data_IF_459687988254
#
_entry.id   IF_459687988254
#
_cell.length_a   1.000
_cell.length_b   1.000
_cell.length_c   1.000
_cell.angle_alpha   90.00
_cell.angle_beta   90.00
_cell.angle_gamma   90.00
#
_symmetry.space_group_name_H-M   'P 1'
#
loop_
_entity.id
_entity.type
_entity.pdbx_description
1 polymer ?
#
# COMPACT_ATOMS: atom_id res chain seq x y z
N UNK A 1 15.40 9.07 -1.78
CA UNK A 1 14.23 9.00 -0.71
C UNK A 1 13.16 10.33 -0.60
N UNK A 2 11.65 10.02 -1.35
CA UNK A 2 10.82 10.93 -0.65
C UNK A 2 10.25 10.83 0.86
N UNK A 3 10.26 12.48 1.23
CA UNK A 3 9.68 12.64 2.34
C UNK A 3 8.56 11.95 3.31
N UNK A 4 8.64 11.23 4.09
CA UNK A 4 7.17 10.77 4.78
C UNK A 4 6.48 11.85 6.06
N UNK A 5 5.02 11.88 6.01
CA UNK A 5 5.18 13.11 6.25
C UNK A 5 3.70 12.44 7.62
N UNK A 6 2.89 11.31 8.10
CA UNK A 6 2.55 10.43 8.49
C UNK A 6 1.15 10.28 8.17
N UNK A 7 0.99 11.24 6.91
CA UNK A 7 -0.68 11.62 6.95
C UNK A 7 -0.82 10.24 5.78
N UNK A 8 -2.47 9.93 5.97
CA UNK A 8 -3.16 8.86 5.24
C UNK A 8 -3.01 9.44 3.86
N UNK A 9 -2.46 8.24 2.77
CA UNK A 9 -2.74 8.07 1.46
C UNK A 9 -3.84 8.11 1.42
N UNK A 10 -4.47 7.52 1.32
CA UNK A 10 -6.04 6.82 1.57
C UNK A 10 -7.11 7.02 2.97
N UNK A 11 -7.87 7.74 3.44
CA UNK A 11 -8.84 7.48 3.93
C UNK A 11 -9.18 6.33 4.69
N UNK A 12 -9.41 6.40 5.75
CA UNK A 12 -9.14 5.05 6.43
C UNK A 12 -8.16 3.73 6.44
N UNK A 13 -6.93 4.13 5.84
CA UNK A 13 -6.12 3.33 5.57
C UNK A 13 -5.05 4.22 6.51
N UNK A 14 -3.85 3.08 6.50
CA UNK A 14 -2.53 3.74 7.13
C UNK A 14 -1.86 4.53 6.59
N UNK A 15 -0.62 5.37 7.26
CA UNK A 15 -0.12 6.36 6.27
C UNK A 15 1.08 5.68 5.23
N UNK A 16 1.02 4.28 5.35
CA UNK A 16 1.80 2.86 4.75
C UNK A 16 3.20 3.22 4.91
N UNK A 17 3.54 3.52 6.22
CA UNK A 17 5.34 3.79 7.10
C UNK A 17 5.78 2.47 6.78
N UNK A 18 5.36 1.41 6.95
CA UNK A 18 5.73 -0.05 6.66
C UNK A 18 6.48 -0.12 5.58
N UNK A 19 5.57 0.50 4.08
CA UNK A 19 6.01 0.18 2.88
C UNK A 19 7.40 1.26 2.76
N UNK A 20 7.09 2.53 3.13
CA UNK A 20 8.12 3.93 2.89
C UNK A 20 9.48 3.16 3.48
N UNK A 21 9.27 2.62 5.17
CA UNK A 21 10.35 2.18 5.87
C UNK A 21 11.41 1.29 4.96
N UNK A 22 10.84 0.47 4.11
CA UNK A 22 11.60 -0.84 3.72
C UNK A 22 12.15 -0.07 2.52
N UNK A 23 11.96 0.90 1.91
CA UNK A 23 12.26 1.80 0.82
C UNK A 23 13.75 2.38 1.50
N UNK A 24 13.33 3.12 2.72
CA UNK A 24 14.39 3.36 2.93
C UNK A 24 15.83 2.66 3.77
N UNK A 25 15.35 1.72 3.70
CA UNK A 25 16.60 0.66 4.04
C UNK A 25 16.97 0.06 3.61
N UNK A 26 16.81 -0.15 2.26
CA UNK A 26 16.83 -0.46 0.69
C UNK A 26 18.05 0.85 0.32
N UNK A 27 17.72 1.99 0.34
CA UNK A 27 18.57 3.07 -0.13
C UNK A 27 19.55 3.38 1.08
N UNK A 28 19.61 2.89 2.46
CA UNK A 28 20.58 2.94 2.97
C UNK A 28 21.69 1.75 3.25
N UNK A 29 21.04 0.82 2.70
CA UNK A 29 21.75 -0.67 2.39
C UNK A 29 22.71 -0.48 1.23
N UNK A 30 22.33 0.18 0.29
CA UNK A 30 23.11 0.24 -1.61
C UNK A 30 23.80 1.34 -1.16
N UNK A 31 24.08 2.21 -0.38
CA UNK A 31 24.62 3.56 -0.33
C UNK A 31 25.71 2.76 1.15
N UNK A 32 25.82 1.91 1.89
CA UNK A 32 26.24 1.24 2.44
C UNK A 32 27.61 0.59 1.81
N UNK A 33 26.61 0.02 0.75
CA UNK A 33 27.55 -1.62 0.07
C UNK A 33 28.42 -0.76 -0.60
N UNK A 34 27.92 0.59 -1.88
CA UNK A 34 28.59 1.38 -2.54
C UNK A 34 30.23 2.07 -2.01
N UNK A 35 30.01 2.47 -0.44
CA UNK A 35 30.75 3.04 -0.27
C UNK A 35 31.88 1.87 0.72
N UNK A 36 31.59 0.81 0.96
CA UNK A 36 32.19 -0.16 1.88
C UNK A 36 31.93 0.44 2.95
N UNK A 37 31.27 0.85 3.81
CA UNK A 37 31.98 1.35 5.15
C UNK A 37 30.13 0.97 5.87
N UNK A 38 30.35 0.44 7.07
CA UNK A 38 29.04 0.30 7.89
C UNK A 38 28.85 1.63 8.62
N UNK A 39 27.66 2.31 8.29
CA UNK A 39 27.36 3.76 9.19
C UNK A 39 26.90 3.43 10.48
N UNK A 40 27.35 4.45 10.99
CA UNK A 40 26.32 4.01 12.58
C UNK A 40 25.51 4.51 12.68
N UNK A 41 25.23 3.86 14.02
CA UNK A 41 23.65 4.12 14.69
C UNK A 41 22.99 5.43 14.42
N UNK A 42 23.58 6.43 15.24
CA UNK A 42 22.97 7.74 15.03
C UNK A 42 23.01 8.44 13.89
N UNK A 43 24.07 7.78 12.84
CA UNK A 43 24.05 8.65 11.53
C UNK A 43 22.46 8.07 10.72
N UNK A 44 22.40 6.69 10.86
CA UNK A 44 21.20 5.99 10.51
C UNK A 44 20.25 6.64 10.89
N UNK A 45 19.87 6.99 12.27
CA UNK A 45 18.77 7.65 13.07
C UNK A 45 18.36 8.96 12.26
N UNK A 46 19.69 9.73 12.27
CA UNK A 46 19.68 10.74 11.88
C UNK A 46 19.04 11.10 10.64
N UNK A 47 19.94 10.33 9.58
CA UNK A 47 19.04 10.26 8.44
C UNK A 47 17.71 9.75 8.37
N UNK A 48 17.03 8.92 8.70
CA UNK A 48 15.51 8.59 8.95
C UNK A 48 14.98 10.52 9.21
N UNK A 49 15.26 10.97 10.45
CA UNK A 49 15.14 11.97 10.89
C UNK A 49 14.59 13.28 9.51
N UNK A 50 15.83 12.95 8.79
CA UNK A 50 15.82 14.12 7.58
C UNK A 50 14.72 13.65 7.15
N UNK A 51 14.68 12.52 6.59
CA UNK A 51 13.41 12.23 5.81
C UNK A 51 11.85 12.33 6.25
N UNK A 52 11.69 12.94 7.25
CA UNK A 52 10.29 12.69 8.31
C UNK A 52 9.87 14.31 8.16
N UNK A 53 8.32 14.28 7.96
CA UNK A 53 8.27 15.92 8.08
C UNK A 53 7.09 15.94 9.01
N UNK A 54 6.25 17.03 8.81
CA UNK A 54 5.08 17.20 9.96
C UNK A 54 5.41 17.02 10.83
N UNK A 55 3.82 15.70 10.90
CA UNK A 55 3.24 15.31 12.34
C UNK A 55 4.12 13.75 12.18
N UNK A 56 4.87 13.60 11.29
CA UNK A 56 6.31 12.41 11.58
C UNK A 56 7.30 12.44 12.20
N UNK A 57 7.81 13.66 11.43
CA UNK A 57 8.73 14.16 12.20
C UNK A 57 9.15 14.91 13.50
N UNK A 58 7.41 15.55 13.67
CA UNK A 58 7.52 16.03 14.82
C UNK A 58 7.08 15.37 16.23
N UNK A 59 6.49 13.75 15.94
CA UNK A 59 6.56 12.85 16.96
C UNK A 59 7.90 11.74 17.18
N UNK A 60 8.90 11.90 16.35
CA UNK A 60 9.72 11.57 15.73
C UNK A 60 10.87 12.47 17.01
N UNK A 61 11.02 13.54 16.62
CA UNK A 61 11.94 14.41 17.06
C UNK A 61 11.47 15.02 18.73
N UNK A 62 10.11 14.48 19.17
CA UNK A 62 9.58 14.67 20.76
C UNK A 62 10.31 13.19 22.03
N UNK A 63 10.51 12.09 20.71
CA UNK A 63 10.80 10.71 21.59
C UNK A 63 12.24 10.24 21.26
N UNK A 64 12.89 10.80 20.04
CA UNK A 64 13.76 10.23 19.92
C UNK A 64 15.30 10.21 20.24
N UNK A 65 15.47 11.14 21.62
CA UNK A 65 16.37 11.08 22.66
C UNK A 65 16.26 10.27 23.71
N UNK A 66 14.68 9.93 24.07
CA UNK A 66 14.26 8.54 24.66
C UNK A 66 14.89 7.61 24.34
N UNK A 67 14.41 7.02 22.94
CA UNK A 67 14.44 5.77 22.85
C UNK A 67 16.24 5.72 22.27
N UNK A 68 16.61 6.57 22.03
CA UNK A 68 18.04 6.28 22.12
C UNK A 68 19.17 5.99 23.42
N UNK A 69 18.00 6.37 24.49
CA UNK A 69 18.46 5.87 25.81
C UNK A 69 17.96 4.66 26.19
N UNK A 70 16.88 4.25 25.50
CA UNK A 70 16.42 2.37 25.67
C UNK A 70 17.03 1.80 24.96
N UNK A 71 17.59 1.97 23.63
CA UNK A 71 17.95 0.87 22.64
C UNK A 71 18.27 1.93 21.14
N UNK A 72 19.49 1.94 21.45
CA UNK A 72 20.61 3.25 20.53
C UNK A 72 20.47 2.45 18.88
N UNK A 73 19.37 1.82 18.45
CA UNK A 73 19.39 1.15 17.16
C UNK A 73 18.33 1.61 16.15
N UNK A 74 18.68 1.59 14.84
CA UNK A 74 17.59 2.30 13.69
C UNK A 74 16.38 1.38 13.90
N UNK A 75 16.87 0.23 14.20
CA UNK A 75 15.76 -0.77 14.25
C UNK A 75 14.44 -0.72 14.87
N UNK A 76 14.81 -0.18 16.03
CA UNK A 76 14.04 -0.11 17.41
C UNK A 76 13.08 0.88 17.02
N UNK A 77 14.16 2.16 16.34
CA UNK A 77 13.19 3.56 16.11
C UNK A 77 12.46 3.29 15.44
N UNK A 78 12.53 1.90 13.79
CA UNK A 78 11.47 1.91 13.70
C UNK A 78 10.53 1.40 13.44
N UNK A 79 10.56 0.40 14.69
CA UNK A 79 9.20 -0.64 15.36
C UNK A 79 8.59 0.36 16.24
N UNK A 80 9.13 1.40 16.69
CA UNK A 80 8.38 2.78 17.37
C UNK A 80 7.49 3.62 16.47
N UNK A 81 8.04 4.08 15.66
CA UNK A 81 7.37 4.54 14.63
C UNK A 81 6.23 3.86 13.95
N UNK A 82 6.71 2.78 13.39
CA UNK A 82 5.90 1.39 12.58
C UNK A 82 4.50 1.32 13.86
N UNK A 83 4.83 1.43 15.36
CA UNK A 83 3.72 1.05 16.06
C UNK A 83 2.72 2.45 16.01
N UNK A 84 3.55 3.77 15.98
CA UNK A 84 3.09 4.77 16.36
C UNK A 84 1.88 5.14 14.82
N UNK A 85 1.99 4.51 13.52
CA UNK A 85 1.55 5.26 12.14
C UNK A 85 1.18 3.86 11.31
N UNK A 86 0.61 2.75 12.35
CA UNK A 86 0.05 1.36 11.97
C UNK A 86 -1.18 1.47 12.39
N UNK A 87 -2.11 0.96 11.43
CA UNK A 87 -3.59 0.82 11.79
C UNK A 87 -3.50 -0.80 12.08
N UNK A 88 -4.36 -1.38 13.11
CA UNK A 88 -4.99 -2.77 12.95
C UNK A 88 -6.19 -2.44 12.18
N UNK A 89 -6.74 -3.28 11.38
CA UNK A 89 -7.97 -4.11 11.21
C UNK A 89 -8.57 -5.52 11.52
N UNK A 90 -9.50 -5.37 11.55
CA UNK A 90 -10.37 -6.42 11.96
C UNK A 90 -10.95 -7.08 10.72
N UNK A 91 -11.15 -8.51 10.86
CA UNK A 91 -11.59 -8.98 9.64
C UNK A 91 -12.80 -8.63 9.02
N UNK A 92 -13.98 -7.92 9.49
CA UNK A 92 -14.92 -6.88 8.96
C UNK A 92 -14.35 -5.87 8.49
N UNK A 93 -13.61 -4.88 8.99
CA UNK A 93 -13.04 -3.95 8.05
C UNK A 93 -12.37 -4.22 6.82
N UNK A 94 -11.64 -5.46 6.84
CA UNK A 94 -10.65 -6.03 5.57
C UNK A 94 -11.69 -6.51 4.40
N UNK A 95 -13.08 -6.81 5.15
CA UNK A 95 -13.94 -7.18 3.93
C UNK A 95 -14.97 -5.86 3.50
N UNK A 96 -14.86 -4.98 4.69
CA UNK A 96 -15.35 -3.80 4.15
C UNK A 96 -14.31 -3.06 2.85
N UNK A 97 -13.16 -2.85 3.06
CA UNK A 97 -12.53 -2.16 2.27
C UNK A 97 -12.18 -3.04 1.12
N UNK A 98 -12.38 -4.60 0.87
CA UNK A 98 -12.27 -5.25 -0.22
C UNK A 98 -13.59 -4.91 -1.08
N UNK A 99 -14.60 -4.30 -0.43
CA UNK A 99 -15.82 -4.68 -1.02
C UNK A 99 -16.61 -3.14 -1.62
N UNK A 100 -15.48 -1.81 -1.56
CA UNK A 100 -15.63 -0.58 -2.20
C UNK A 100 -15.57 -0.80 -3.36
N UNK A 101 -16.98 -0.27 -3.69
CA UNK A 101 -16.75 -0.06 -5.68
C UNK A 101 -16.27 0.97 -6.03
N UNK A 102 -15.86 0.98 -7.12
CA UNK A 102 -15.38 1.71 -8.22
C UNK A 102 -16.28 3.02 -8.62
N UNK A 103 -15.36 4.57 -8.27
CA UNK A 103 -16.27 5.61 -8.31
C UNK A 103 -16.38 5.57 -9.90
N UNK A 104 -17.61 6.12 -9.79
CA UNK A 104 -17.99 6.35 -11.52
C UNK A 104 -16.61 7.39 -12.53
N UNK A 105 -15.77 8.23 -11.57
CA UNK A 105 -14.84 9.07 -11.61
C UNK A 105 -13.50 8.50 -11.84
N UNK A 106 -13.42 7.21 -11.42
CA UNK A 106 -11.92 6.30 -11.10
C UNK A 106 -11.94 5.59 -12.67
N UNK A 107 -10.52 5.17 -13.09
CA UNK A 107 -10.33 4.13 -13.98
C UNK A 107 -10.18 2.78 -13.05
N UNK A 108 -10.34 1.60 -13.59
CA UNK A 108 -10.51 0.22 -13.24
C UNK A 108 -8.58 0.14 -12.41
N UNK A 109 -7.78 0.77 -13.39
CA UNK A 109 -6.58 0.51 -13.24
C UNK A 109 -6.20 1.39 -11.70
N UNK A 110 -6.92 2.89 -11.60
CA UNK A 110 -6.71 3.66 -10.54
C UNK A 110 -7.40 2.41 -9.45
N UNK A 111 -8.91 1.62 -9.19
CA UNK A 111 -9.45 1.21 -8.29
C UNK A 111 -8.33 -0.45 -7.83
N UNK A 112 -8.04 -0.44 -9.08
CA UNK A 112 -6.84 -1.88 -8.64
C UNK A 112 -5.41 -1.59 -7.76
N UNK A 113 -5.13 -0.11 -8.03
CA UNK A 113 -4.22 0.45 -7.09
C UNK A 113 -4.57 0.53 -5.71
N UNK A 114 -6.01 0.67 -5.65
CA UNK A 114 -6.16 1.13 -4.34
C UNK A 114 -6.35 -0.54 -3.58
N UNK A 115 -7.05 -1.21 -4.04
CA UNK A 115 -7.03 -2.52 -3.76
C UNK A 115 -5.60 -3.24 -3.40
N UNK A 116 -4.52 -3.39 -4.03
CA UNK A 116 -3.10 -3.57 -4.03
C UNK A 116 -2.90 -2.78 -2.49
N UNK A 117 -3.20 -1.41 -2.53
CA UNK A 117 -2.79 -1.26 -0.96
C UNK A 117 -3.66 -1.76 0.14
N UNK A 118 -4.90 -1.55 -0.16
CA UNK A 118 -5.76 -2.38 1.02
C UNK A 118 -5.01 -3.66 1.56
N UNK A 119 -4.62 -4.41 0.29
CA UNK A 119 -3.94 -5.61 0.38
C UNK A 119 -2.51 -5.85 1.05
N UNK A 120 -1.82 -4.69 0.74
CA UNK A 120 -0.25 -4.90 1.60
C UNK A 120 -0.58 -4.39 3.53
N UNK A 121 -1.53 -3.30 3.22
CA UNK A 121 -1.92 -2.96 4.80
C UNK A 121 -2.83 -3.53 5.39
N UNK A 122 -3.83 -4.16 5.24
CA UNK A 122 -3.97 -5.78 5.91
C UNK A 122 -3.61 -6.67 6.03
N UNK A 123 -2.18 -7.09 5.52
CA UNK A 123 -1.45 -8.45 4.87
C UNK A 123 -2.81 -9.16 4.59
N UNK A 124 -3.91 -9.10 4.18
CA UNK A 124 -4.39 -9.88 3.14
C UNK A 124 -4.09 -10.80 1.83
N UNK A 125 -4.73 -11.58 1.50
CA UNK A 125 -4.67 -12.64 0.65
C UNK A 125 -4.57 -12.12 -0.96
N UNK A 126 -3.76 -11.86 -1.93
CA UNK A 126 -4.07 -11.68 -2.95
C UNK A 126 -4.91 -12.18 -3.55
N UNK A 127 -5.06 -13.25 -3.83
CA UNK A 127 -6.25 -13.87 -4.15
C UNK A 127 -8.09 -12.97 -4.15
N UNK A 128 -7.88 -12.02 -3.20
CA UNK A 128 -9.07 -11.49 -2.76
C UNK A 128 -9.20 -10.20 -3.71
N UNK A 129 -8.46 -9.75 -4.17
CA UNK A 129 -8.10 -8.35 -5.33
C UNK A 129 -9.03 -9.13 -6.98
N UNK A 130 -8.77 -10.37 -7.36
CA UNK A 130 -9.26 -10.15 -8.17
C UNK A 130 -11.14 -10.62 -7.94
N UNK A 131 -11.31 -11.12 -7.02
CA UNK A 131 -12.43 -11.83 -6.53
C UNK A 131 -13.28 -10.45 -6.45
N UNK A 132 -12.54 -9.72 -5.41
CA UNK A 132 -13.49 -7.53 -5.23
C UNK A 132 -13.34 -7.03 -6.38
N UNK A 133 -12.28 -6.85 -7.98
CA UNK A 133 -12.77 -6.63 -8.92
C UNK A 133 -13.94 -6.75 -9.17
N UNK A 134 -14.31 -8.34 -9.47
CA UNK A 134 -15.40 -8.87 -10.46
C UNK A 134 -16.65 -8.80 -9.35
N UNK A 135 -16.81 -9.00 -8.08
CA UNK A 135 -18.14 -8.70 -7.51
C UNK A 135 -18.08 -7.21 -7.30
N UNK A 136 -17.57 -6.13 -7.18
CA UNK A 136 -17.39 -4.82 -7.05
C UNK A 136 -17.86 -4.44 -8.34
N UNK A 137 -17.68 -5.09 -9.69
CA UNK A 137 -18.65 -4.16 -10.86
C UNK A 137 -19.82 -3.74 -10.88
N UNK A 138 -20.48 -3.46 -11.98
CA UNK A 138 -21.90 -3.03 -12.11
C UNK A 138 -22.92 -4.52 -12.61
N UNK A 139 -23.68 -4.64 -12.21
CA UNK A 139 -24.50 -5.95 -12.57
C UNK A 139 -24.02 -6.34 -13.93
N UNK A 140 -24.48 -5.63 -15.00
CA UNK A 140 -24.23 -6.40 -16.33
C UNK A 140 -22.65 -6.53 -16.73
N UNK A 141 -21.43 -5.52 -15.97
CA UNK A 141 -20.20 -6.18 -16.43
C UNK A 141 -19.83 -7.05 -15.51
N UNK A 142 -20.01 -7.22 -14.37
CA UNK A 142 -20.16 -8.24 -13.69
C UNK A 142 -19.86 -10.03 -13.57
N UNK A 143 -21.45 -10.33 -14.46
CA UNK A 143 -21.70 -11.35 -15.36
C UNK A 143 -20.62 -11.71 -16.63
N UNK A 144 -20.02 -10.42 -16.92
CA UNK A 144 -19.18 -10.86 -18.22
C UNK A 144 -17.52 -11.33 -17.39
N UNK A 145 -17.25 -10.23 -16.69
CA UNK A 145 -16.18 -10.23 -15.72
C UNK A 145 -16.06 -11.87 -15.00
N UNK A 146 -16.97 -12.46 -14.44
CA UNK A 146 -17.20 -13.63 -13.55
C UNK A 146 -16.93 -14.67 -14.62
N UNK A 147 -17.58 -14.62 -15.73
CA UNK A 147 -17.61 -15.83 -16.60
C UNK A 147 -16.00 -15.98 -17.31
N UNK A 148 -15.23 -14.88 -17.37
CA UNK A 148 -13.85 -14.77 -17.40
C UNK A 148 -12.78 -14.80 -16.67
N UNK A 149 -12.90 -14.83 -15.18
CA UNK A 149 -12.32 -15.29 -13.93
C UNK A 149 -12.58 -16.18 -13.72
N UNK A 150 -11.28 -17.10 -13.98
CA UNK A 150 -10.72 -18.02 -13.44
C UNK A 150 -10.05 -18.27 -12.12
N UNK A 151 -11.22 -18.97 -11.01
CA UNK A 151 -10.51 -19.42 -9.68
C UNK A 151 -10.00 -20.17 -9.47
N UNK A 152 -9.12 -20.83 -10.28
CA UNK A 152 -8.13 -22.09 -10.11
C UNK A 152 -6.53 -21.41 -10.26
N UNK A 153 -7.12 -20.51 -10.67
CA UNK A 153 -5.28 -19.05 -11.01
C UNK A 153 -4.21 -19.32 -9.72
N UNK A 154 -3.17 -19.18 -9.71
CA UNK A 154 -2.32 -18.68 -8.66
C UNK A 154 -1.54 -17.99 -9.23
N UNK A 155 -1.88 -17.38 -10.49
CA UNK A 155 -0.63 -15.62 -10.70
C UNK A 155 -1.47 -14.83 -10.75
N UNK A 156 -2.35 -14.49 -9.32
CA UNK A 156 -3.22 -13.40 -9.29
C UNK A 156 -3.08 -11.96 -9.62
N UNK A 157 -1.80 -11.67 -9.37
CA UNK A 157 -1.52 -10.24 -9.94
C UNK A 157 -0.99 -10.46 -11.52
N UNK A 158 -1.35 -10.76 -12.26
CA UNK A 158 -1.48 -11.30 -13.56
C UNK A 158 -2.63 -11.21 -13.75
N UNK A 159 -3.49 -12.17 -13.27
CA UNK A 159 -4.56 -12.51 -13.81
C UNK A 159 -5.35 -11.05 -13.01
N UNK A 160 -5.12 -10.24 -12.10
CA UNK A 160 -5.79 -8.80 -11.73
C UNK A 160 -5.47 -7.98 -12.92
N UNK A 161 -4.46 -7.58 -13.25
CA UNK A 161 -4.08 -7.22 -14.48
C UNK A 161 -5.17 -7.42 -15.79
N UNK A 162 -5.32 -8.31 -16.30
CA UNK A 162 -6.39 -8.47 -17.02
C UNK A 162 -7.47 -8.18 -16.59
N UNK A 163 -8.14 -8.16 -15.20
CA UNK A 163 -9.35 -7.61 -15.39
C UNK A 163 -10.13 -6.67 -15.81
N UNK A 164 -9.06 -5.20 -15.58
CA UNK A 164 -9.27 -3.98 -15.94
C UNK A 164 -9.39 -4.28 -17.78
N UNK A 165 -8.57 -4.74 -18.08
CA UNK A 165 -8.22 -5.00 -19.63
C UNK A 165 -9.82 -5.22 -20.55
N UNK A 166 -10.11 -6.46 -19.71
CA UNK A 166 -11.83 -7.20 -20.26
C UNK A 166 -12.49 -5.70 -19.92
N UNK A 167 -12.85 -5.38 -18.73
CA UNK A 167 -13.66 -4.49 -18.16
C UNK A 167 -13.90 -3.16 -19.20
N UNK A 168 -12.36 -2.72 -19.44
CA UNK A 168 -12.51 -1.65 -20.51
C UNK A 168 -12.91 -2.07 -22.02
N UNK A 169 -12.73 -3.46 -22.25
CA UNK A 169 -13.04 -3.89 -23.47
C UNK A 169 -14.07 -3.72 -23.67
N UNK A 170 -15.35 -4.12 -22.59
CA UNK A 170 -16.99 -4.23 -22.85
C UNK A 170 -17.40 -2.75 -22.99
N UNK A 171 -16.86 -2.01 -22.01
CA UNK A 171 -16.93 -0.27 -21.58
C UNK A 171 -16.83 0.16 -23.44
N UNK A 172 -15.77 0.02 -23.75
CA UNK A 172 -16.12 0.36 -25.32
C UNK A 172 -16.79 0.01 -26.07
N UNK A 173 -17.33 -1.29 -25.64
CA UNK A 173 -18.16 -2.23 -27.31
C UNK A 173 -19.64 -1.51 -26.74
N UNK A 174 -19.88 -1.27 -25.65
CA UNK A 174 -21.01 -0.96 -25.21
C UNK A 174 -21.15 0.64 -25.97
N UNK A 175 -20.06 1.69 -26.10
CA UNK A 175 -20.27 3.29 -26.14
C UNK A 175 -20.53 2.83 -27.48
N UNK A 176 -19.85 1.99 -28.22
CA UNK A 176 -20.28 1.52 -29.88
C UNK A 176 -21.43 1.48 -30.17
N UNK A 177 -21.85 0.22 -29.10
CA UNK A 177 -23.62 -0.29 -29.30
C UNK A 177 -24.84 1.11 -28.90
N UNK A 178 -24.73 2.18 -28.21
CA UNK A 178 -25.50 3.04 -27.84
C UNK A 178 -25.65 4.34 -28.87
N UNK A 179 -26.74 4.37 -30.26
CA UNK A 179 -26.95 4.75 -30.62
C UNK A 179 -27.21 6.59 -30.38
#
# INVERSE_FOLDING_TARGET
MRPFNGNELHKGLSAEFKHWVRGFRDELEMAQQAFGINRPEKYKISKLGECLRGEAGEFFNKLRDEWWEIEPTLDYVIEEMESAFSQSFTSAQVSELFTARKSSGTSWHTHYLYLMVVRNETDASSALIPESQVLQACPEMRLVLASQHNKKRNDYVVHTLEIPQWAQTYEDNERKTRP
#
